data_IF_609554182563
#
_entry.id   IF_609554182563
#
_cell.length_a   1.000
_cell.length_b   1.000
_cell.length_c   1.000
_cell.angle_alpha   90.00
_cell.angle_beta   90.00
_cell.angle_gamma   90.00
#
_symmetry.space_group_name_H-M   'P 1'
#
loop_
_entity.id
_entity.type
_entity.pdbx_description
1 polymer ?
#
# COMPACT_ATOMS: atom_id res chain seq x y z
N UNK A 1 13.65 -5.09 13.28
CA UNK A 1 13.32 -5.52 12.21
C UNK A 1 14.24 -5.98 11.31
N UNK A 2 14.53 -7.42 10.71
CA UNK A 2 15.53 -8.11 9.53
C UNK A 2 14.61 -7.26 8.39
N UNK A 3 15.46 -7.03 7.50
CA UNK A 3 15.18 -6.83 5.93
C UNK A 3 15.60 -7.56 4.94
N UNK A 4 14.70 -8.41 3.89
CA UNK A 4 15.16 -8.86 3.49
C UNK A 4 14.80 -8.54 2.01
N UNK A 5 15.61 -8.90 1.14
CA UNK A 5 15.36 -8.64 -0.76
C UNK A 5 14.90 -9.94 -1.48
N UNK A 6 13.58 -9.69 -1.73
CA UNK A 6 13.70 -11.16 -2.34
C UNK A 6 12.60 -11.20 -3.64
N UNK A 7 12.46 -12.03 -4.61
CA UNK A 7 12.59 -12.06 -5.80
C UNK A 7 11.34 -12.81 -6.10
N UNK A 8 9.91 -12.15 -5.97
CA UNK A 8 8.74 -12.99 -4.93
C UNK A 8 7.37 -11.77 -5.49
N UNK A 9 6.46 -12.52 -6.12
CA UNK A 9 5.10 -11.67 -5.98
C UNK A 9 4.26 -11.73 -4.82
N UNK A 10 4.67 -9.96 -4.71
CA UNK A 10 3.88 -9.86 -3.51
C UNK A 10 2.93 -10.42 -2.73
N UNK A 11 1.63 -10.57 -3.78
CA UNK A 11 0.55 -11.29 -2.89
C UNK A 11 0.52 -12.38 -2.88
N UNK A 12 1.47 -13.25 -3.42
CA UNK A 12 1.65 -14.60 -2.17
C UNK A 12 2.38 -14.89 -1.28
N UNK A 13 3.28 -14.01 -0.25
CA UNK A 13 4.11 -13.51 0.40
C UNK A 13 2.82 -14.04 1.88
N UNK A 14 3.89 -14.51 3.08
CA UNK A 14 2.69 -14.54 4.21
C UNK A 14 2.89 -13.76 5.21
N UNK A 15 2.83 -12.71 5.17
CA UNK A 15 3.21 -11.58 5.79
C UNK A 15 2.06 -11.06 6.64
N UNK A 16 1.74 -10.15 8.28
CA UNK A 16 1.05 -9.32 8.16
C UNK A 16 0.00 -8.42 7.37
N UNK A 17 1.03 -7.51 6.62
CA UNK A 17 0.21 -6.67 5.47
C UNK A 17 1.33 -6.70 4.49
N UNK A 18 0.76 -6.49 3.71
CA UNK A 18 1.15 -6.13 2.22
C UNK A 18 0.94 -4.67 1.74
N UNK A 19 1.89 -3.71 1.39
CA UNK A 19 1.90 -2.54 1.11
C UNK A 19 1.27 -2.46 -0.78
N UNK A 20 0.50 -1.33 -0.84
CA UNK A 20 0.20 -1.48 -2.40
C UNK A 20 0.02 0.26 -2.23
N UNK A 21 0.80 0.26 -4.09
CA UNK A 21 0.58 1.73 -4.05
C UNK A 21 -0.05 2.26 -4.93
N UNK A 22 -0.97 3.06 -4.45
CA UNK A 22 -2.08 3.14 -5.37
C UNK A 22 -2.21 4.72 -5.34
N UNK A 23 -2.90 5.82 -5.91
CA UNK A 23 -3.25 6.88 -6.61
C UNK A 23 -3.94 7.94 -5.11
N UNK A 24 -4.14 9.04 -5.31
CA UNK A 24 -4.79 9.82 -3.98
C UNK A 24 -6.55 9.10 -4.03
N UNK A 25 -6.90 8.76 -5.17
CA UNK A 25 -8.58 8.86 -5.42
C UNK A 25 -8.54 7.12 -4.54
N UNK A 26 -7.64 6.29 -4.47
CA UNK A 26 -8.10 4.84 -4.11
C UNK A 26 -8.86 3.79 -5.21
N UNK A 27 -8.34 4.66 -6.33
CA UNK A 27 -9.74 3.43 -7.09
C UNK A 27 -9.16 2.94 -8.14
N UNK A 28 -8.31 2.39 -7.98
CA UNK A 28 -7.39 1.03 -8.27
C UNK A 28 -7.07 0.91 -9.69
N UNK A 29 -7.06 2.25 -10.59
CA UNK A 29 -6.55 2.26 -12.20
C UNK A 29 -5.73 0.96 -12.61
N UNK A 30 -4.94 0.73 -12.10
CA UNK A 30 -4.02 -0.45 -12.94
C UNK A 30 -2.89 -0.74 -12.06
N UNK A 31 -2.10 -1.72 -12.86
CA UNK A 31 -0.61 -2.32 -12.30
C UNK A 31 -1.01 -3.39 -11.39
N UNK A 32 -0.49 -3.25 -10.11
CA UNK A 32 -0.42 -4.02 -9.01
C UNK A 32 -1.77 -3.64 -8.25
N UNK A 33 -1.90 -2.72 -8.07
CA UNK A 33 -3.45 -1.96 -7.33
C UNK A 33 -4.50 -2.55 -8.06
N UNK A 34 -4.57 -2.71 -9.28
CA UNK A 34 -5.83 -3.08 -9.38
C UNK A 34 -5.97 -4.90 -9.54
N UNK A 35 -4.26 -5.45 -9.43
CA UNK A 35 -4.34 -7.01 -9.18
C UNK A 35 -4.97 -7.10 -7.74
N UNK A 36 -4.43 -6.92 -6.67
CA UNK A 36 -4.64 -6.57 -5.46
C UNK A 36 -5.96 -6.69 -5.39
N UNK A 37 -6.55 -5.52 -5.83
CA UNK A 37 -8.57 -5.28 -6.23
C UNK A 37 -8.92 -6.72 -6.47
N UNK A 38 -8.63 -7.26 -7.75
CA UNK A 38 -9.30 -8.34 -7.97
C UNK A 38 -8.75 -9.39 -7.04
N UNK A 39 -7.60 -9.71 -6.56
CA UNK A 39 -7.97 -10.82 -5.93
C UNK A 39 -8.56 -10.71 -4.28
N UNK A 40 -8.57 -9.42 -3.67
CA UNK A 40 -8.94 -9.49 -2.10
C UNK A 40 -10.30 -9.10 -2.58
N UNK A 41 -11.05 -8.69 -3.52
CA UNK A 41 -12.68 -8.99 -3.75
C UNK A 41 -13.07 -7.57 -3.60
N UNK A 42 -14.16 -7.30 -3.64
CA UNK A 42 -15.26 -6.50 -4.04
C UNK A 42 -15.29 -5.82 -2.55
N UNK A 43 -15.16 -5.72 -1.50
CA UNK A 43 -15.43 -5.51 -0.04
C UNK A 43 -14.09 -4.75 0.01
N UNK A 44 -12.63 -4.57 -0.49
CA UNK A 44 -11.65 -3.73 -0.76
C UNK A 44 -12.33 -2.50 -1.46
N UNK A 45 -12.80 -2.37 -2.38
CA UNK A 45 -13.56 -1.30 -2.77
C UNK A 45 -14.23 -0.85 -2.24
N UNK A 46 -15.22 -0.83 -1.40
CA UNK A 46 -16.31 -0.78 -0.65
C UNK A 46 -15.78 0.30 0.44
N UNK A 47 -14.67 -0.25 0.94
CA UNK A 47 -13.42 0.09 1.98
C UNK A 47 -12.77 1.23 1.57
N UNK A 48 -12.23 1.19 0.47
CA UNK A 48 -11.30 2.26 -0.31
C UNK A 48 -12.14 3.48 -0.24
N UNK A 49 -13.49 3.25 -1.07
CA UNK A 49 -14.56 4.22 -1.17
C UNK A 49 -14.81 4.98 -0.10
N UNK A 50 -15.04 4.03 1.36
CA UNK A 50 -15.32 4.67 2.07
C UNK A 50 -13.98 5.58 3.02
N UNK A 51 -13.24 5.07 2.68
CA UNK A 51 -11.63 5.67 3.28
C UNK A 51 -11.76 7.25 2.26
N UNK A 52 -12.11 7.51 1.41
CA UNK A 52 -12.06 8.33 0.16
C UNK A 52 -11.05 8.76 -0.69
N UNK A 53 -10.03 9.50 -0.31
CA UNK A 53 -8.93 10.33 -0.62
C UNK A 53 -7.64 10.04 0.43
N UNK A 54 -6.39 10.26 -0.37
CA UNK A 54 -4.83 10.05 0.69
C UNK A 54 -4.41 11.17 0.14
N UNK A 55 -3.49 11.90 0.66
CA UNK A 55 -2.38 12.44 0.19
C UNK A 55 -1.43 12.05 -0.48
N UNK A 56 -1.07 12.40 -1.47
CA UNK A 56 0.42 11.62 -1.38
C UNK A 56 1.48 11.51 -0.57
N UNK A 57 2.21 10.51 -0.40
CA UNK A 57 2.69 10.23 1.05
C UNK A 57 2.03 9.88 1.98
N UNK A 58 0.97 10.25 2.17
CA UNK A 58 0.40 9.64 3.03
C UNK A 58 -0.12 7.52 2.89
N UNK A 59 -0.44 7.34 4.06
CA UNK A 59 -1.12 5.74 3.99
C UNK A 59 -2.15 5.16 4.91
N UNK A 60 -2.94 4.78 4.33
CA UNK A 60 -4.16 3.96 5.26
C UNK A 60 -4.29 2.37 5.27
N UNK A 61 -4.56 1.66 6.48
CA UNK A 61 -5.09 0.46 6.55
C UNK A 61 -5.90 -0.07 6.62
N UNK A 62 -6.39 -1.33 5.82
CA UNK A 62 -7.85 -2.14 4.77
C UNK A 62 -7.39 -3.24 5.78
N UNK A 63 -8.29 -4.24 5.70
CA UNK A 63 -8.85 -5.52 5.77
C UNK A 63 -7.90 -5.74 4.43
N UNK A 64 -7.15 -7.26 4.56
CA UNK A 64 -6.87 -7.97 3.14
C UNK A 64 -7.91 -8.92 2.55
N UNK A 65 -9.12 -8.95 3.38
CA UNK A 65 -10.41 -9.58 2.65
C UNK A 65 -9.94 -11.10 2.38
N UNK A 66 -10.09 -11.27 0.76
CA UNK A 66 -9.81 -13.06 0.15
C UNK A 66 -8.01 -13.15 0.59
N UNK A 67 -7.20 -12.05 -0.02
CA UNK A 67 -5.86 -11.90 -0.51
C UNK A 67 -5.20 -12.14 0.62
N UNK A 68 -5.08 -11.09 1.83
CA UNK A 68 -4.03 -11.57 2.93
C UNK A 68 -4.74 -10.67 3.93
N UNK A 69 -4.31 -10.90 5.37
CA UNK A 69 -4.34 -9.95 7.07
C UNK A 69 -4.69 -9.18 6.90
N UNK A 70 -4.06 -7.94 5.99
CA UNK A 70 -3.93 -6.62 5.93
C UNK A 70 -3.42 -5.87 4.98
N UNK A 71 -3.57 -4.54 4.64
CA UNK A 71 -3.40 -4.20 3.23
C UNK A 71 -2.83 -2.86 3.54
N UNK A 72 -1.85 -2.43 3.49
CA UNK A 72 -1.20 -0.87 3.72
C UNK A 72 -1.38 0.37 2.17
N UNK A 73 -2.10 0.83 2.15
CA UNK A 73 -2.45 1.34 0.62
C UNK A 73 -1.63 3.15 0.84
N UNK A 74 -0.67 3.56 -0.25
CA UNK A 74 0.16 4.39 0.33
C UNK A 74 0.05 5.45 -1.02
N UNK A 75 -0.64 6.45 -1.47
CA UNK A 75 -0.65 7.70 -2.47
C UNK A 75 1.01 7.39 -2.91
N UNK A 76 1.58 7.09 -3.69
CA UNK A 76 2.77 7.28 -4.39
C UNK A 76 2.88 8.33 -5.30
N UNK A 77 3.88 9.40 -5.52
CA UNK A 77 3.77 10.53 -6.12
C UNK A 77 3.79 9.88 -8.07
N UNK A 78 3.26 10.63 -8.63
CA UNK A 78 3.62 10.94 -10.29
C UNK A 78 4.97 11.04 -10.38
N UNK A 79 5.97 10.16 -10.93
CA UNK A 79 7.57 10.46 -11.20
C UNK A 79 7.18 11.28 -12.12
N UNK A 80 8.14 12.32 -11.98
CA UNK A 80 8.36 13.65 -12.76
C UNK A 80 9.86 14.08 -12.74
N UNK A 81 10.71 14.20 -13.71
CA UNK A 81 11.88 14.78 -13.31
C UNK A 81 11.72 16.62 -12.98
N UNK A 82 10.80 17.11 -13.67
CA UNK A 82 10.26 18.22 -12.79
C UNK A 82 10.24 18.56 -11.44
N UNK A 83 9.47 17.47 -10.99
CA UNK A 83 9.13 17.48 -9.63
C UNK A 83 10.03 17.24 -8.49
N UNK A 84 10.85 18.18 -7.85
CA UNK A 84 11.84 18.29 -6.96
C UNK A 84 11.49 17.39 -5.55
N UNK A 85 10.24 17.45 -5.66
CA UNK A 85 9.99 16.83 -3.95
C UNK A 85 9.52 15.08 -4.25
N UNK A 86 9.36 14.31 -5.25
CA UNK A 86 9.56 13.16 -5.47
C UNK A 86 10.13 12.11 -4.44
N UNK A 87 11.71 12.43 -4.52
CA UNK A 87 12.48 12.02 -3.61
C UNK A 87 11.86 11.82 -1.85
N UNK A 88 11.47 12.63 -2.00
CA UNK A 88 10.66 13.16 -0.50
C UNK A 88 9.35 12.19 0.12
N UNK A 89 8.38 12.65 -0.90
CA UNK A 89 7.59 12.14 -1.17
C UNK A 89 7.06 10.77 -0.98
N UNK A 90 7.99 10.05 -2.03
CA UNK A 90 8.09 8.51 -2.03
C UNK A 90 8.74 8.10 -0.53
N UNK A 91 9.65 9.15 0.15
CA UNK A 91 10.06 8.25 1.64
C UNK A 91 8.82 8.39 2.41
N UNK A 92 8.11 9.46 2.43
CA UNK A 92 7.41 9.32 2.73
C UNK A 92 5.69 8.37 2.74
N UNK A 93 5.93 7.93 1.76
CA UNK A 93 4.99 6.36 1.21
C UNK A 93 5.86 5.73 2.41
N UNK A 94 7.03 5.20 2.43
CA UNK A 94 7.88 3.93 3.29
C UNK A 94 7.35 4.35 4.72
N UNK A 95 7.97 5.99 5.52
CA UNK A 95 7.66 6.12 7.06
C UNK A 95 6.04 6.00 6.93
N UNK A 96 5.28 6.38 6.22
CA UNK A 96 4.18 6.58 6.52
C UNK A 96 3.21 5.17 6.29
N UNK A 97 3.96 4.02 6.21
CA UNK A 97 3.38 2.93 6.08
C UNK A 97 4.08 2.03 7.26
N UNK A 98 4.92 2.56 7.97
CA UNK A 98 5.94 1.72 8.88
C UNK A 98 5.63 2.38 9.92
N UNK A 99 4.73 3.76 10.20
CA UNK A 99 3.72 3.97 11.02
C UNK A 99 2.98 3.22 11.65
N UNK A 100 2.20 2.90 10.18
CA UNK A 100 0.81 2.00 10.35
C UNK A 100 1.36 0.84 11.07
N UNK A 101 2.34 0.17 10.31
CA UNK A 101 2.29 -1.20 10.60
C UNK A 101 2.97 -1.33 12.56
N UNK A 102 3.38 0.05 12.96
CA UNK A 102 3.76 -0.07 14.05
C UNK A 102 2.87 0.05 14.90
N UNK A 103 1.48 1.01 14.89
CA UNK A 103 0.68 1.58 15.44
C UNK A 103 -0.16 0.27 15.80
N UNK A 104 -0.45 -0.64 14.21
CA UNK A 104 -1.18 -2.32 14.53
C UNK A 104 -0.54 -3.24 15.00
N UNK A 105 1.06 -3.11 15.64
CA UNK A 105 1.98 -4.22 16.44
C UNK A 105 1.48 -4.74 15.30
N UNK A 106 2.07 -4.91 13.98
CA UNK A 106 2.23 -5.89 12.50
C UNK A 106 3.59 -6.24 13.22
N UNK A 107 3.95 -7.36 12.67
CA UNK A 107 5.28 -8.45 12.56
C UNK A 107 6.06 -7.85 11.56
N UNK A 108 5.45 -8.44 10.38
CA UNK A 108 5.80 -8.42 8.89
C UNK A 108 5.06 -7.75 8.31
N UNK A 109 5.39 -7.27 7.30
CA UNK A 109 5.38 -6.10 5.67
C UNK A 109 6.27 -6.49 5.07
N UNK A 110 5.48 -6.27 4.00
CA UNK A 110 6.28 -6.58 2.70
C UNK A 110 5.60 -5.14 1.93
N UNK A 111 6.81 -4.97 1.08
CA UNK A 111 7.07 -3.67 -0.05
C UNK A 111 6.93 -3.99 -1.48
N UNK A 112 6.40 -3.67 -2.26
CA UNK A 112 6.43 -3.81 -3.81
C UNK A 112 8.06 -3.57 -4.40
#
# INVERSE_FOLDING_TARGET
MPVKIIRQDITKLKVDAIVNTTNPSLDAKGGLDHYIHQLAGKELNVECRRIGKLKVGQACLTSGYKLCKYIIHTASPVWNIQNKNNEALLKSCYLSSLMLANEYKLKSIAFP
#
